data_IF_154305008012
#
_entry.id   IF_154305008012
#
_cell.length_a   1.000
_cell.length_b   1.000
_cell.length_c   1.000
_cell.angle_alpha   90.00
_cell.angle_beta   90.00
_cell.angle_gamma   90.00
#
_symmetry.space_group_name_H-M   'P 1'
#
loop_
_entity.id
_entity.type
_entity.pdbx_description
1 polymer ?
#
# COMPACT_ATOMS: atom_id res chain seq x y z
N UNK A 1 6.43 1.60 -6.24
CA UNK A 1 8.17 1.07 -6.18
C UNK A 1 8.90 1.16 -7.44
N UNK A 2 10.02 1.52 -6.61
CA UNK A 2 11.43 1.60 -7.92
C UNK A 2 12.02 0.71 -8.19
N UNK A 3 11.75 0.81 -9.25
CA UNK A 3 12.46 -0.07 -9.82
C UNK A 3 14.36 0.19 -10.73
N UNK A 4 14.47 -0.42 -11.67
CA UNK A 4 16.09 -0.59 -11.75
C UNK A 4 16.05 1.10 -12.82
N UNK A 5 17.06 1.85 -12.87
CA UNK A 5 17.42 3.04 -13.64
C UNK A 5 16.79 4.29 -13.22
N UNK A 6 16.27 4.08 -11.77
CA UNK A 6 15.26 5.79 -11.18
C UNK A 6 13.41 5.77 -11.98
N UNK A 7 12.92 4.40 -12.29
CA UNK A 7 12.03 4.28 -12.59
C UNK A 7 11.37 3.44 -11.48
N UNK A 8 9.85 4.59 -11.05
CA UNK A 8 9.23 4.27 -10.07
C UNK A 8 7.41 4.32 -10.98
N UNK A 9 7.19 3.02 -10.73
CA UNK A 9 5.90 2.66 -10.90
C UNK A 9 4.66 2.92 -9.58
N UNK A 10 4.06 3.03 -9.49
CA UNK A 10 2.89 3.47 -8.83
C UNK A 10 1.87 3.39 -8.95
N UNK A 11 0.10 3.03 -8.19
CA UNK A 11 -1.17 3.08 -8.20
C UNK A 11 -1.92 3.37 -7.36
N UNK A 12 -2.69 4.12 -7.47
CA UNK A 12 -3.66 4.53 -6.89
C UNK A 12 -4.83 3.55 -5.57
N UNK A 13 -4.50 4.00 -4.39
CA UNK A 13 -4.98 2.89 -3.35
C UNK A 13 -6.20 3.87 -2.55
N UNK A 14 -7.23 3.73 -2.21
CA UNK A 14 -8.25 4.04 -1.92
C UNK A 14 -8.65 4.34 -0.55
N UNK A 15 -8.55 3.31 0.04
CA UNK A 15 -9.42 3.42 1.35
C UNK A 15 -8.33 2.75 2.48
N UNK A 16 -7.84 3.54 3.69
CA UNK A 16 -7.10 2.96 4.82
C UNK A 16 -5.38 3.64 4.31
N UNK A 17 -5.41 4.55 3.77
CA UNK A 17 -4.42 4.95 3.40
C UNK A 17 -3.31 5.59 4.21
N UNK A 18 -3.67 5.58 5.89
CA UNK A 18 -2.54 6.03 6.81
C UNK A 18 -1.49 5.21 7.38
N UNK A 19 -0.60 5.23 7.86
CA UNK A 19 -0.11 4.39 8.28
C UNK A 19 -0.42 2.77 8.90
N UNK A 20 -1.42 3.01 9.80
CA UNK A 20 -1.49 2.26 10.72
C UNK A 20 -2.29 1.12 10.22
N UNK A 21 -3.09 1.98 8.86
CA UNK A 21 -3.93 0.77 7.88
C UNK A 21 -2.89 0.38 7.19
N UNK A 22 -2.45 1.18 5.83
CA UNK A 22 -2.03 0.57 4.22
C UNK A 22 -0.80 0.14 4.83
N UNK A 23 -0.12 1.25 5.55
CA UNK A 23 1.44 1.45 5.47
C UNK A 23 2.00 0.23 6.75
N UNK A 24 0.83 -0.14 7.61
CA UNK A 24 1.44 -1.31 8.41
C UNK A 24 1.17 -2.57 7.64
N UNK A 25 -0.18 -2.75 6.97
CA UNK A 25 -0.02 -3.79 5.88
C UNK A 25 0.87 -3.61 4.86
N UNK A 26 1.64 -2.97 4.24
CA UNK A 26 2.90 -3.03 3.48
C UNK A 26 3.85 -3.48 4.09
N UNK A 27 4.31 -3.23 5.55
CA UNK A 27 5.33 -3.57 6.77
C UNK A 27 5.00 -5.15 6.60
N UNK A 28 3.92 -5.63 6.74
CA UNK A 28 3.51 -6.86 7.42
C UNK A 28 4.02 -8.03 5.95
N UNK A 29 2.85 -7.95 5.14
CA UNK A 29 2.69 -8.82 3.52
C UNK A 29 3.35 -8.01 2.64
N UNK A 30 3.79 -6.93 2.46
CA UNK A 30 4.74 -6.57 0.68
C UNK A 30 5.55 -5.99 1.26
N UNK A 31 6.27 -7.34 1.65
CA UNK A 31 7.88 -7.03 1.83
C UNK A 31 8.36 -8.42 0.29
N UNK A 32 8.15 -8.34 -0.54
CA UNK A 32 8.29 -9.19 -1.73
C UNK A 32 8.45 -8.07 -2.88
N UNK A 33 9.25 -7.88 -3.72
CA UNK A 33 9.34 -7.14 -4.73
C UNK A 33 8.65 -7.57 -6.26
N UNK A 34 8.74 -8.85 -6.01
CA UNK A 34 7.96 -9.26 -7.12
C UNK A 34 6.51 -9.83 -7.08
N UNK A 35 6.12 -9.51 -6.09
CA UNK A 35 4.75 -9.19 -5.48
C UNK A 35 4.03 -7.97 -5.34
N UNK A 36 4.89 -7.48 -4.81
CA UNK A 36 4.53 -5.71 -5.08
C UNK A 36 4.35 -5.01 -6.95
N UNK A 37 5.16 -5.61 -7.34
CA UNK A 37 5.32 -5.26 -8.80
C UNK A 37 4.12 -5.78 -9.63
N UNK A 38 3.59 -6.77 -9.04
CA UNK A 38 2.68 -7.51 -9.72
C UNK A 38 0.95 -6.92 -9.46
N UNK A 39 1.61 -6.64 -8.27
CA UNK A 39 0.17 -5.88 -7.21
C UNK A 39 0.14 -4.57 -8.17
N UNK A 40 1.14 -3.77 -8.29
CA UNK A 40 1.04 -2.25 -8.87
C UNK A 40 0.09 -2.12 -10.20
N UNK A 41 0.81 -3.29 -11.05
CA UNK A 41 1.01 -3.35 -12.52
C UNK A 41 -0.86 -3.61 -12.82
N UNK A 42 -1.33 -4.12 -11.90
CA UNK A 42 -3.11 -4.16 -12.07
C UNK A 42 -3.80 -2.58 -11.82
N UNK A 43 -3.03 -2.07 -11.58
CA UNK A 43 -3.47 -0.56 -11.34
C UNK A 43 -4.04 -0.28 -10.21
N UNK A 44 -5.13 0.85 -10.57
CA UNK A 44 -5.87 1.67 -9.23
C UNK A 44 -6.52 0.77 -8.76
N UNK A 45 -6.67 0.79 -7.38
CA UNK A 45 -7.61 -0.28 -6.28
C UNK A 45 -8.37 0.27 -5.33
N UNK A 46 -9.44 -0.14 -5.43
CA UNK A 46 -10.32 -0.05 -3.62
C UNK A 46 -9.75 -0.23 -2.47
N UNK A 47 -8.95 -1.29 -2.31
CA UNK A 47 -8.25 -1.52 -1.14
C UNK A 47 -6.81 -2.58 -1.87
N UNK A 48 -5.96 -2.75 -0.74
CA UNK A 48 -5.23 -3.98 -0.90
C UNK A 48 -5.26 -4.60 0.25
N UNK A 49 -5.09 -5.79 0.50
CA UNK A 49 -5.41 -7.01 1.76
C UNK A 49 -4.01 -7.55 1.73
N UNK A 50 -4.02 -8.57 1.98
CA UNK A 50 -2.94 -9.25 2.35
C UNK A 50 -2.12 -10.05 1.08
N UNK A 51 -2.83 -9.56 0.13
CA UNK A 51 -2.87 -10.79 -1.29
C UNK A 51 -3.46 -10.05 -1.96
N UNK A 52 -2.80 -10.47 -3.18
CA UNK A 52 -3.19 -9.70 -4.79
C UNK A 52 -4.83 -10.43 -4.81
N UNK A 53 -5.43 -11.73 -4.39
CA UNK A 53 -6.60 -12.86 -5.17
C UNK A 53 -6.53 -12.79 -6.76
N UNK A 54 -7.56 -13.49 -6.63
CA UNK A 54 -8.39 -13.73 -7.85
C UNK A 54 -9.49 -12.69 -8.21
N UNK A 55 -10.12 -12.31 -9.77
CA UNK A 55 -11.20 -11.59 -10.10
C UNK A 55 -12.29 -12.18 -9.26
N UNK A 56 -12.69 -11.15 -8.51
CA UNK A 56 -13.91 -11.14 -7.84
C UNK A 56 -15.13 -10.20 -8.07
N UNK A 57 -16.14 -10.56 -8.18
CA UNK A 57 -17.25 -8.96 -8.33
C UNK A 57 -16.49 -7.55 -7.84
N UNK A 58 -16.68 -6.34 -7.65
CA UNK A 58 -16.32 -5.21 -7.22
C UNK A 58 -17.18 -5.35 -5.50
N UNK A 59 -18.69 -5.81 -5.90
CA UNK A 59 -19.38 -5.61 -4.93
C UNK A 59 -19.59 -6.48 -4.38
N UNK A 60 -19.31 -7.82 -4.05
CA UNK A 60 -18.77 -9.15 -3.81
C UNK A 60 -18.32 -8.93 -2.16
N UNK A 61 -19.02 -8.60 -1.51
CA UNK A 61 -18.35 -8.71 -0.05
C UNK A 61 -18.73 -10.07 0.56
N UNK A 62 -19.37 -10.96 -0.18
CA UNK A 62 -19.85 -11.82 0.64
C UNK A 62 -18.89 -13.18 0.25
N UNK A 63 -17.68 -12.82 -0.95
CA UNK A 63 -16.60 -13.76 -1.21
C UNK A 63 -15.56 -13.72 -0.17
N UNK A 64 -15.55 -15.30 0.24
CA UNK A 64 -14.65 -15.67 0.78
C UNK A 64 -12.93 -14.86 1.76
N UNK A 65 -12.32 -14.79 -0.26
CA UNK A 65 -11.12 -13.64 0.13
C UNK A 65 -11.88 -12.59 -0.18
N UNK A 66 -12.73 -11.58 0.39
CA UNK A 66 -13.04 -10.20 0.15
C UNK A 66 -12.14 -9.70 0.89
N UNK A 67 -11.96 -9.62 2.17
CA UNK A 67 -11.79 -9.27 3.40
C UNK A 67 -9.91 -9.07 3.51
N UNK A 68 -9.39 -10.32 2.53
CA UNK A 68 -7.53 -10.40 2.78
C UNK A 68 -7.04 -9.89 1.22
N UNK A 69 -8.31 -10.08 0.27
CA UNK A 69 -7.48 -9.82 -0.87
C UNK A 69 -7.42 -8.42 -1.33
N UNK A 70 -6.47 -7.89 -2.65
CA UNK A 70 -6.88 -6.27 -3.45
C UNK A 70 -7.86 -6.62 -3.96
N UNK A 71 -8.53 -5.40 -4.04
CA UNK A 71 -9.57 -5.26 -5.44
C UNK A 71 -9.60 -4.05 -6.24
N UNK A 72 -9.41 -4.27 -7.43
CA UNK A 72 -8.99 -3.65 -8.26
C UNK A 72 -10.32 -2.62 -8.90
N UNK A 73 -10.45 -1.65 -9.22
CA UNK A 73 -11.28 -0.96 -10.38
C UNK A 73 -11.23 -1.50 -11.72
N UNK A 74 -9.96 -1.79 -12.05
CA UNK A 74 -9.59 -2.09 -13.56
C UNK A 74 -10.69 -3.92 -13.21
N UNK A 75 -9.56 -4.68 -12.68
CA UNK A 75 -9.83 -6.41 -12.55
C UNK A 75 -11.10 -6.68 -12.38
N UNK A 76 -11.69 -5.77 -11.49
CA UNK A 76 -12.98 -6.24 -10.31
C UNK A 76 -14.18 -5.75 -10.70
N UNK A 77 -13.98 -4.84 -11.30
CA UNK A 77 -15.02 -3.73 -11.56
C UNK A 77 -15.40 -3.53 -13.49
N UNK A 78 -14.23 -3.31 -13.75
CA UNK A 78 -14.10 -3.23 -15.44
C UNK A 78 -14.35 -1.95 -15.89
N UNK A 79 -13.76 -0.80 -14.84
CA UNK A 79 -13.40 0.31 -15.15
C UNK A 79 -12.43 0.65 -15.77
N UNK A 80 -12.09 1.70 -16.48
CA UNK A 80 -11.38 2.07 -17.76
C UNK A 80 -10.33 2.76 -17.04
N UNK A 81 -9.09 3.46 -17.91
CA UNK A 81 -8.11 4.52 -17.23
C UNK A 81 -7.72 4.39 -16.10
N UNK A 82 -7.65 2.91 -15.43
CA UNK A 82 -6.95 2.79 -14.08
C UNK A 82 -5.65 2.24 -13.97
N UNK A 83 -5.19 2.07 -14.76
CA UNK A 83 -3.61 1.47 -15.13
C UNK A 83 -2.44 2.16 -13.84
N UNK A 84 -1.64 1.68 -13.42
CA UNK A 84 -0.21 2.33 -12.72
C UNK A 84 0.18 2.90 -13.81
N UNK A 85 1.04 4.17 -13.06
CA UNK A 85 1.70 5.13 -13.71
C UNK A 85 3.03 4.78 -13.27
N UNK A 86 4.03 5.65 -14.27
CA UNK A 86 5.46 5.82 -14.33
C UNK A 86 5.86 6.80 -14.08
N UNK A 87 6.97 6.84 -13.02
CA UNK A 87 7.65 8.60 -12.52
C UNK A 87 9.37 8.38 -12.82
N UNK A 88 9.82 9.37 -13.06
CA UNK A 88 10.82 9.48 -13.57
C UNK A 88 12.34 9.87 -12.15
N UNK A 89 11.57 10.22 -10.97
CA UNK A 89 11.83 10.82 -10.23
C UNK A 89 11.50 10.45 -8.93
N UNK A 90 11.54 10.87 -7.43
CA UNK A 90 10.67 10.68 -6.22
C UNK A 90 10.30 12.07 -6.36
N UNK A 91 10.77 13.13 -6.45
CA UNK A 91 10.24 13.85 -6.83
C UNK A 91 8.99 14.40 -7.74
N UNK A 92 8.75 13.46 -9.36
CA UNK A 92 7.59 13.98 -9.60
C UNK A 92 6.29 12.61 -9.20
N UNK A 93 6.81 11.79 -8.37
CA UNK A 93 6.11 10.60 -7.79
C UNK A 93 5.17 12.07 -6.49
N UNK A 94 6.05 12.59 -5.60
CA UNK A 94 5.49 13.09 -4.37
C UNK A 94 4.49 14.33 -5.24
N UNK A 95 5.29 14.98 -6.37
CA UNK A 95 4.57 15.96 -6.81
C UNK A 95 2.89 15.82 -7.41
N UNK A 96 3.08 14.62 -7.97
CA UNK A 96 2.06 13.98 -8.40
C UNK A 96 0.94 13.38 -7.57
N UNK A 97 1.28 12.51 -6.54
CA UNK A 97 0.45 12.51 -5.21
C UNK A 97 -0.05 13.22 -4.90
N UNK A 98 0.44 14.29 -4.01
CA UNK A 98 -0.19 15.60 -3.39
C UNK A 98 -0.76 16.25 -4.03
N UNK A 99 -0.44 16.65 -5.36
CA UNK A 99 -1.60 17.27 -6.30
C UNK A 99 -2.63 16.36 -6.56
N UNK A 100 -2.80 15.14 -6.74
CA UNK A 100 -4.04 14.61 -7.14
C UNK A 100 -5.08 14.44 -5.19
N UNK A 101 -4.34 15.09 -4.54
CA UNK A 101 -5.02 15.24 -3.32
C UNK A 101 -4.74 14.19 -1.60
N UNK A 102 -3.63 13.65 -2.30
CA UNK A 102 -3.38 12.34 -1.27
C UNK A 102 -2.86 12.77 0.05
N UNK A 103 -3.29 12.41 0.92
CA UNK A 103 -2.28 12.32 2.26
C UNK A 103 -1.40 11.63 1.99
N UNK A 104 -1.35 10.83 2.26
CA UNK A 104 0.03 9.59 2.10
C UNK A 104 0.35 8.98 1.07
N UNK A 105 2.01 9.15 0.96
CA UNK A 105 2.34 8.53 -0.70
C UNK A 105 3.33 7.40 0.32
N UNK A 106 3.74 6.21 -0.30
CA UNK A 106 4.21 5.00 -0.01
C UNK A 106 5.14 4.67 -1.15
N UNK A 107 6.36 4.59 -0.58
CA UNK A 107 7.35 4.33 -1.79
C UNK A 107 8.28 2.67 -1.32
N UNK A 108 8.10 1.89 -2.24
CA UNK A 108 9.21 0.46 -2.21
C UNK A 108 10.44 0.32 -2.76
N UNK A 109 11.66 0.20 -2.13
CA UNK A 109 12.81 0.41 -2.26
C UNK A 109 13.31 -0.75 -2.26
N UNK A 110 13.86 -1.84 -3.33
CA UNK A 110 14.90 -2.84 -3.46
C UNK A 110 16.67 -2.30 -2.91
N UNK A 111 16.92 -2.59 -2.09
CA UNK A 111 18.09 -2.52 -0.93
C UNK A 111 19.41 -3.26 -1.38
N UNK A 112 19.28 -4.62 -1.87
CA UNK A 112 19.78 -5.44 -1.67
C UNK A 112 19.34 -6.18 -1.02
N UNK A 113 18.70 -6.35 -0.05
CA UNK A 113 18.38 -7.48 0.62
C UNK A 113 17.44 -8.89 0.19
N UNK A 114 17.70 -9.69 0.21
CA UNK A 114 17.50 -10.42 -0.01
C UNK A 114 16.84 -11.94 0.71
N UNK A 115 15.46 -12.55 0.50
CA UNK A 115 15.17 -13.87 1.45
C UNK A 115 15.77 -14.82 1.43
N UNK A 116 15.81 -16.11 1.83
CA UNK A 116 16.38 -17.65 1.87
C UNK A 116 16.07 -18.18 0.23
N UNK A 117 15.39 -17.60 -0.19
CA UNK A 117 15.43 -18.22 -1.88
C UNK A 117 15.51 -17.11 -2.72
N UNK A 118 16.80 -16.22 -2.16
CA UNK A 118 17.52 -15.35 -3.38
C UNK A 118 16.39 -14.03 -4.36
N UNK A 119 14.88 -14.06 -3.27
CA UNK A 119 14.21 -13.00 -3.73
C UNK A 119 14.05 -11.89 -3.07
N UNK A 120 14.38 -10.28 -4.22
CA UNK A 120 14.55 -9.55 -3.59
C UNK A 120 13.34 -8.77 -2.66
N UNK A 121 13.54 -8.37 -1.71
CA UNK A 121 13.14 -7.80 -0.70
C UNK A 121 12.69 -5.93 -0.98
N UNK A 122 11.75 -5.88 -0.55
CA UNK A 122 11.03 -4.48 -0.52
C UNK A 122 11.48 -3.74 1.10
N UNK A 123 12.25 -2.61 1.38
CA UNK A 123 11.52 -1.70 2.56
C UNK A 123 11.05 -0.67 2.18
N UNK A 124 10.16 -0.30 2.68
CA UNK A 124 8.92 0.88 2.69
C UNK A 124 9.30 1.95 3.06
N UNK A 125 9.02 3.06 2.44
CA UNK A 125 8.97 4.89 3.03
C UNK A 125 7.87 5.10 2.58
N UNK A 126 7.81 5.95 3.61
CA UNK A 126 6.45 7.02 2.98
C UNK A 126 6.47 8.30 2.98
N UNK A 127 5.92 9.64 3.05
CA UNK A 127 6.05 10.88 3.05
C UNK A 127 4.01 11.11 3.26
N UNK A 128 3.64 11.75 4.21
CA UNK A 128 2.55 12.87 4.50
C UNK A 128 2.34 13.84 3.78
N UNK A 129 1.60 14.33 3.60
CA UNK A 129 1.26 16.07 2.84
C UNK A 129 1.81 16.78 3.32
N UNK A 130 2.75 17.55 2.47
CA UNK A 130 3.56 18.56 2.93
C UNK A 130 4.85 17.82 3.33
N UNK A 131 5.31 16.83 3.71
CA UNK A 131 6.14 16.62 3.41
C UNK A 131 7.35 16.51 2.10
N UNK A 132 8.81 17.06 2.67
CA UNK A 132 9.33 17.39 0.65
C UNK A 132 10.15 15.83 0.48
N UNK A 133 10.15 14.96 1.23
CA UNK A 133 10.90 13.80 1.00
C UNK A 133 10.51 12.47 1.90
N UNK A 134 10.88 11.10 1.24
CA UNK A 134 10.39 10.23 1.70
C UNK A 134 11.59 9.65 3.47
N UNK A 135 10.36 9.75 3.81
CA UNK A 135 10.77 9.08 5.40
C UNK A 135 10.77 7.26 5.57
N UNK A 136 11.74 6.67 6.24
CA UNK A 136 11.61 5.51 6.45
C UNK A 136 10.38 5.06 7.65
N UNK A 137 9.16 4.04 6.87
CA UNK A 137 7.91 4.23 7.22
C UNK A 137 7.60 2.63 8.39
N UNK A 138 8.49 1.67 8.71
CA UNK A 138 8.26 0.86 9.68
C UNK A 138 8.09 1.45 10.90
N UNK A 139 8.59 2.09 11.72
CA UNK A 139 8.70 2.38 12.67
C UNK A 139 6.99 3.07 13.29
N UNK A 140 7.00 3.98 12.12
CA UNK A 140 5.63 5.05 12.11
C UNK A 140 4.72 4.17 11.99
N UNK A 141 5.00 3.03 11.08
CA UNK A 141 3.27 2.32 11.22
C UNK A 141 3.21 1.21 11.86
N UNK A 142 4.29 1.06 12.72
CA UNK A 142 4.19 -0.53 13.78
C UNK A 142 3.68 0.56 15.10
N UNK A 143 4.40 1.54 15.55
CA UNK A 143 3.74 2.58 16.57
C UNK A 143 2.24 2.74 16.13
N UNK A 144 1.88 3.63 15.41
CA UNK A 144 0.39 4.01 14.97
C UNK A 144 -0.17 2.81 15.10
N UNK A 145 0.30 1.35 14.54
CA UNK A 145 -1.01 0.22 14.87
C UNK A 145 -1.16 -0.07 16.25
N UNK A 146 -0.11 -0.11 16.83
CA UNK A 146 -0.08 -0.33 18.26
C UNK A 146 -1.16 0.72 19.08
N UNK A 147 -0.74 1.90 19.16
CA UNK A 147 -1.88 3.17 19.72
C UNK A 147 -3.05 3.03 19.17
N UNK A 148 -3.49 2.61 17.85
CA UNK A 148 -4.68 2.13 17.51
C UNK A 148 -5.54 0.91 17.83
N UNK A 149 -4.90 -0.05 18.55
CA UNK A 149 -4.80 -1.67 19.48
C UNK A 149 -5.20 -0.96 20.69
N UNK A 150 -4.77 -0.07 21.07
CA UNK A 150 -4.35 0.34 22.54
C UNK A 150 -6.00 1.01 22.74
N UNK A 151 -6.19 2.16 21.74
CA UNK A 151 -7.23 2.57 21.91
C UNK A 151 -8.81 1.87 21.73
N UNK A 152 -8.71 0.63 20.61
CA UNK A 152 -9.57 -0.23 20.80
C UNK A 152 -9.78 -0.84 21.98
N UNK A 153 -8.96 -1.17 22.80
CA UNK A 153 -9.02 -2.10 24.28
C UNK A 153 -9.24 -1.39 24.97
N UNK A 154 -9.20 0.13 25.23
CA UNK A 154 -10.02 1.09 26.02
C UNK A 154 -11.17 1.52 25.97
N UNK A 155 -11.77 1.19 24.74
CA UNK A 155 -12.86 1.30 24.27
C UNK A 155 -13.95 -0.15 24.39
N UNK A 156 -13.66 -0.79 24.28
CA UNK A 156 -14.06 -2.26 24.76
C UNK A 156 -13.62 -2.65 26.35
N UNK A 157 -13.01 -2.21 27.22
CA UNK A 157 -13.21 -2.21 28.76
C UNK A 157 -14.28 -0.89 29.02
N UNK A 158 -14.85 -0.16 28.60
CA UNK A 158 -15.59 1.19 28.68
C UNK A 158 -17.33 0.61 28.81
N UNK A 159 -17.04 -0.30 27.50
CA UNK A 159 -18.34 -0.85 26.96
C UNK A 159 -18.88 -2.45 27.93
N UNK A 160 -18.03 -2.93 29.03
CA UNK A 160 -17.85 -3.64 29.56
C UNK A 160 -18.23 -3.30 31.03
N UNK A 161 -18.06 -1.99 31.37
CA UNK A 161 -17.91 -1.16 32.86
C UNK A 161 -19.69 -0.86 32.73
#
# INVERSE_FOLDING_TARGET
LQLKEDKIIGSYQHWDGYPSGLGYNLIDNWYRADKVEKAIMLGDASKWGQFIGEKIGFDNREADSYDYQNVYYGRDRGEKDCNHKVYTSEEAYLKNGFNSGEDYIYLGKMIGQKDYLGREQVTWFYAKYDMKKFEPLETVAIMDHIDDLKRHMKEQLKEVA
#
